data_IF_846690426598
#
_entry.id   IF_846690426598
#
_cell.length_a   1.000
_cell.length_b   1.000
_cell.length_c   1.000
_cell.angle_alpha   90.00
_cell.angle_beta   90.00
_cell.angle_gamma   90.00
#
_symmetry.space_group_name_H-M   'P 1'
#
loop_
_entity.id
_entity.type
_entity.pdbx_description
1 polymer ?
#
# COMPACT_ATOMS: atom_id res chain seq x y z
N UNK A 1 -24.89 22.05 -7.62
CA UNK A 1 -23.83 22.61 -7.47
C UNK A 1 -22.85 22.08 -5.92
N UNK A 2 -23.24 22.41 -4.69
CA UNK A 2 -22.76 21.60 -3.85
C UNK A 2 -22.51 20.24 -3.63
N UNK A 3 -23.33 18.92 -3.92
CA UNK A 3 -22.87 18.01 -4.55
C UNK A 3 -21.83 17.55 -5.05
N UNK A 4 -21.50 18.65 -6.01
CA UNK A 4 -20.23 18.26 -6.78
C UNK A 4 -19.03 19.02 -6.27
N UNK A 5 -19.01 19.93 -5.46
CA UNK A 5 -18.09 20.08 -4.73
C UNK A 5 -17.66 19.18 -3.84
N UNK A 6 -18.49 18.84 -3.11
CA UNK A 6 -17.84 17.78 -1.84
C UNK A 6 -17.31 16.37 -2.25
N UNK A 7 -17.59 16.19 -3.36
CA UNK A 7 -17.43 15.01 -4.25
C UNK A 7 -15.49 15.23 -4.63
N UNK A 8 -15.74 16.72 -5.44
CA UNK A 8 -14.37 16.72 -5.68
C UNK A 8 -13.34 16.77 -4.55
N UNK A 9 -14.05 17.98 -3.39
CA UNK A 9 -13.14 17.80 -2.04
C UNK A 9 -12.69 15.98 -1.60
N UNK A 10 -13.29 15.54 -1.58
CA UNK A 10 -13.50 14.10 -0.85
C UNK A 10 -12.64 13.13 -2.18
N UNK A 11 -12.11 13.40 -3.12
CA UNK A 11 -11.42 12.94 -4.04
C UNK A 11 -9.83 13.32 -3.77
N UNK A 12 -9.91 14.58 -3.49
CA UNK A 12 -8.43 15.68 -3.62
C UNK A 12 -7.82 15.01 -2.02
N UNK A 13 -9.01 15.12 -0.90
CA UNK A 13 -8.20 14.23 0.40
C UNK A 13 -7.44 13.23 0.43
N UNK A 14 -8.61 12.34 -0.36
CA UNK A 14 -7.62 10.90 -0.56
C UNK A 14 -6.21 10.56 -1.38
N UNK A 15 -6.18 11.84 -2.24
CA UNK A 15 -5.11 12.00 -2.90
C UNK A 15 -3.41 12.33 -1.89
N UNK A 16 -4.10 13.24 -0.70
CA UNK A 16 -3.02 13.52 -0.19
C UNK A 16 -2.83 12.81 0.91
N UNK A 17 -3.02 11.81 0.98
CA UNK A 17 -3.16 10.76 1.92
C UNK A 17 -1.84 9.52 1.91
N UNK A 18 -0.93 9.67 2.32
CA UNK A 18 0.16 8.61 2.24
C UNK A 18 -0.51 7.21 2.84
N UNK A 19 -0.52 6.19 2.10
CA UNK A 19 -0.91 4.51 2.43
C UNK A 19 0.36 4.16 3.35
N UNK A 20 0.07 3.20 3.91
CA UNK A 20 1.06 1.85 4.30
C UNK A 20 0.36 0.86 4.06
N UNK A 21 0.98 0.29 2.93
CA UNK A 21 1.00 -1.16 2.35
C UNK A 21 1.97 -2.43 3.11
N UNK A 22 1.20 -3.30 3.88
CA UNK A 22 2.38 -4.85 4.43
C UNK A 22 2.70 -5.28 3.14
N UNK A 23 3.64 -5.65 2.83
CA UNK A 23 3.97 -6.50 1.37
C UNK A 23 3.71 -8.15 2.09
N UNK A 24 2.59 -8.78 1.27
CA UNK A 24 1.73 -9.75 1.65
C UNK A 24 0.86 -10.21 2.42
N UNK A 25 0.15 -8.87 2.54
CA UNK A 25 -1.06 -8.83 3.72
C UNK A 25 -0.79 -9.37 5.05
N UNK A 26 -0.75 -10.88 5.41
CA UNK A 26 -1.26 -11.51 6.15
C UNK A 26 0.07 -12.17 6.59
N UNK A 27 1.10 -12.56 6.09
CA UNK A 27 2.58 -13.06 6.53
C UNK A 27 3.39 -12.42 6.39
N UNK A 28 4.37 -13.00 6.98
CA UNK A 28 5.61 -12.21 7.46
C UNK A 28 6.29 -12.83 5.88
N UNK A 29 7.18 -11.83 5.47
CA UNK A 29 7.93 -12.20 4.06
C UNK A 29 8.75 -13.20 3.85
N UNK A 30 8.64 -14.33 2.83
CA UNK A 30 8.32 -15.31 2.88
C UNK A 30 9.13 -15.86 0.97
N UNK A 31 10.51 -16.28 0.97
CA UNK A 31 10.71 -16.42 -0.64
C UNK A 31 9.76 -17.53 -1.63
N UNK A 32 8.58 -17.99 -0.51
CA UNK A 32 7.74 -18.80 -1.65
C UNK A 32 6.42 -18.09 -1.60
N UNK A 33 6.62 -16.77 -0.93
CA UNK A 33 5.40 -15.41 -1.59
C UNK A 33 5.32 -15.35 -2.79
N UNK A 34 3.46 -15.38 -2.92
CA UNK A 34 3.31 -14.66 -4.51
C UNK A 34 2.97 -13.39 -4.18
N UNK A 35 4.12 -12.40 -3.89
CA UNK A 35 4.08 -10.62 -3.87
C UNK A 35 3.97 -10.10 -5.13
N UNK A 36 4.19 -11.04 -6.84
CA UNK A 36 3.60 -10.55 -7.70
C UNK A 36 2.05 -10.23 -7.65
N UNK A 37 1.89 -11.32 -6.80
CA UNK A 37 -0.01 -11.12 -7.58
C UNK A 37 -0.56 -10.38 -6.18
N UNK A 38 -0.08 -9.81 -4.58
CA UNK A 38 -0.10 -9.09 -3.97
C UNK A 38 0.01 -7.52 -4.59
N UNK A 39 1.40 -7.20 -6.07
CA UNK A 39 1.48 -5.98 -6.29
C UNK A 39 0.67 -5.80 -7.61
N UNK A 40 -0.03 -6.42 -8.02
CA UNK A 40 -1.13 -6.62 -8.89
C UNK A 40 -2.30 -6.31 -8.53
N UNK A 41 -2.85 -6.44 -7.20
CA UNK A 41 -3.54 -6.10 -6.36
C UNK A 41 -3.82 -4.77 -5.93
N UNK A 42 -2.51 -4.19 -5.85
CA UNK A 42 -2.48 -2.24 -5.37
C UNK A 42 -2.20 -1.77 -6.45
N UNK A 43 -2.42 -0.04 -6.19
CA UNK A 43 -2.12 0.74 -6.49
C UNK A 43 -1.56 1.77 -5.67
N UNK A 44 -0.21 2.04 -6.07
CA UNK A 44 0.94 2.48 -5.15
C UNK A 44 1.11 4.22 -6.13
N UNK A 45 0.99 5.46 -4.91
CA UNK A 45 1.18 7.04 -5.20
C UNK A 45 2.15 7.66 -4.69
N UNK A 46 2.54 7.96 -5.27
CA UNK A 46 4.04 8.90 -4.45
C UNK A 46 3.89 9.51 -3.21
N UNK A 47 4.26 8.62 -2.21
CA UNK A 47 4.05 9.63 -0.56
C UNK A 47 3.93 8.16 0.04
N UNK A 48 3.59 6.70 -0.79
CA UNK A 48 3.03 5.70 0.06
C UNK A 48 4.12 5.05 0.81
N UNK A 49 4.24 4.09 1.67
CA UNK A 49 5.18 3.29 2.23
C UNK A 49 5.02 1.88 2.22
N UNK A 50 5.69 1.35 2.23
CA UNK A 50 5.86 -0.44 1.87
C UNK A 50 6.70 -1.07 3.13
N UNK A 51 5.46 -1.62 3.96
CA UNK A 51 6.66 -2.67 5.30
C UNK A 51 6.70 -3.74 4.97
N UNK A 52 7.75 -3.64 5.07
CA UNK A 52 8.19 -4.92 5.10
C UNK A 52 8.26 -5.58 6.37
N UNK A 53 7.73 -6.96 6.80
CA UNK A 53 8.18 -7.78 7.90
C UNK A 53 8.84 -9.14 8.03
N UNK A 54 9.86 -8.74 8.20
CA UNK A 54 10.40 -10.41 7.92
C UNK A 54 11.47 -10.58 9.59
N UNK A 55 11.97 -12.11 9.74
CA UNK A 55 13.16 -12.49 10.28
C UNK A 55 14.02 -11.70 9.61
N UNK A 56 14.63 -10.71 10.92
CA UNK A 56 15.72 -10.13 10.44
C UNK A 56 17.49 -10.98 10.36
N UNK A 57 17.35 -11.99 10.82
CA UNK A 57 18.39 -13.28 10.85
C UNK A 57 18.69 -14.35 9.81
N UNK A 58 17.27 -13.70 8.63
CA UNK A 58 16.72 -14.70 7.61
C UNK A 58 16.89 -13.81 6.23
N UNK A 59 16.22 -12.77 6.19
CA UNK A 59 16.30 -11.35 5.22
C UNK A 59 16.72 -10.30 5.28
N UNK A 60 16.95 -9.41 4.31
CA UNK A 60 17.30 -8.06 4.25
C UNK A 60 16.66 -7.52 2.99
N UNK A 61 16.21 -6.59 3.06
CA UNK A 61 15.56 -5.37 2.19
C UNK A 61 16.62 -4.02 1.67
#
# INVERSE_FOLDING_TARGET
MALLFTALFSVIIQACLATEYKVGDTGSWSLNGTYQKWADSKTFYVGDTLALYYTKSQHSV
#
